data_IF_098141786297
#
_entry.id   IF_098141786297
#
_cell.length_a   1.000
_cell.length_b   1.000
_cell.length_c   1.000
_cell.angle_alpha   90.00
_cell.angle_beta   90.00
_cell.angle_gamma   90.00
#
_symmetry.space_group_name_H-M   'P 1'
#
loop_
_entity.id
_entity.type
_entity.pdbx_description
1 polymer ?
#
# COMPACT_ATOMS: atom_id res chain seq x y z
N UNK A 1 -8.86 3.37 -29.43
CA UNK A 1 -7.90 2.36 -29.58
C UNK A 1 -8.96 1.77 -28.68
N UNK A 2 -10.46 0.77 -29.20
CA UNK A 2 -10.81 0.01 -27.99
C UNK A 2 -10.68 -0.58 -26.89
N UNK A 3 -11.12 0.34 -25.85
CA UNK A 3 -10.88 -0.31 -24.73
C UNK A 3 -11.17 -1.91 -24.10
N UNK A 4 -10.07 -3.09 -24.54
CA UNK A 4 -10.68 -4.04 -24.19
C UNK A 4 -10.33 -4.27 -22.56
N UNK A 5 -12.06 -4.91 -22.30
CA UNK A 5 -12.35 -5.19 -20.86
C UNK A 5 -10.96 -5.77 -20.50
N UNK A 6 -10.75 -5.50 -19.33
CA UNK A 6 -10.01 -6.17 -18.67
C UNK A 6 -10.64 -6.97 -17.48
N UNK A 7 -10.06 -8.67 -17.77
CA UNK A 7 -11.31 -9.48 -16.42
C UNK A 7 -11.02 -8.96 -14.99
N UNK A 8 -10.27 -8.14 -14.85
CA UNK A 8 -9.74 -7.81 -13.21
C UNK A 8 -9.44 -6.95 -12.80
N UNK A 9 -10.08 -5.87 -13.61
CA UNK A 9 -10.16 -4.00 -13.79
C UNK A 9 -10.31 -3.84 -12.35
N UNK A 10 -11.57 -4.69 -11.29
CA UNK A 10 -11.42 -3.92 -9.55
C UNK A 10 -10.58 -4.15 -8.78
N UNK A 11 -9.79 -5.00 -8.95
CA UNK A 11 -8.42 -5.10 -8.26
C UNK A 11 -7.21 -3.51 -8.38
N UNK A 12 -7.11 -3.05 -9.82
CA UNK A 12 -6.44 -2.02 -9.91
C UNK A 12 -7.52 -0.79 -8.96
N UNK A 13 -8.88 -0.69 -8.98
CA UNK A 13 -9.59 -0.13 -8.71
C UNK A 13 -9.63 0.02 -6.81
N UNK A 14 -9.76 -1.25 -6.29
CA UNK A 14 -9.22 -1.24 -5.19
C UNK A 14 -7.82 -0.66 -4.12
N UNK A 15 -6.60 -0.81 -5.74
CA UNK A 15 -5.41 -0.29 -5.27
C UNK A 15 -5.34 1.44 -5.27
N UNK A 16 -6.07 1.61 -5.84
CA UNK A 16 -6.15 3.57 -6.30
C UNK A 16 -7.26 4.39 -5.29
N UNK A 17 -8.47 3.37 -4.39
CA UNK A 17 -8.57 3.85 -3.43
C UNK A 17 -7.67 3.78 -2.16
N UNK A 18 -7.34 2.25 -2.39
CA UNK A 18 -6.22 2.28 -0.97
C UNK A 18 -4.82 2.98 -1.15
N UNK A 19 -4.54 3.31 -2.25
CA UNK A 19 -3.58 5.09 -2.38
C UNK A 19 -3.77 6.25 -1.69
N UNK A 20 -5.03 6.75 -1.87
CA UNK A 20 -5.92 7.75 -1.44
C UNK A 20 -5.86 7.66 -0.09
N UNK A 21 -6.37 6.53 0.26
CA UNK A 21 -6.62 6.26 1.94
C UNK A 21 -4.98 6.63 2.73
N UNK A 22 -4.58 5.98 2.34
CA UNK A 22 -2.88 5.74 2.60
C UNK A 22 -2.33 7.00 2.57
N UNK A 23 -2.48 8.23 1.72
CA UNK A 23 -2.47 9.59 1.43
C UNK A 23 -3.23 10.27 2.95
N UNK A 24 -4.28 9.90 2.87
CA UNK A 24 -5.39 10.78 3.51
C UNK A 24 -4.93 10.52 5.29
N UNK A 25 -4.19 9.14 5.30
CA UNK A 25 -4.22 8.79 6.90
C UNK A 25 -2.93 9.43 7.06
N UNK A 26 -2.15 9.88 6.27
CA UNK A 26 -1.02 10.64 6.82
C UNK A 26 -1.05 11.97 6.80
N UNK A 27 -1.56 12.68 6.29
CA UNK A 27 -2.09 14.07 6.30
C UNK A 27 -2.60 14.42 7.55
N UNK A 28 -3.84 13.16 8.24
CA UNK A 28 -4.37 12.97 9.64
C UNK A 28 -3.64 12.74 10.33
N UNK A 29 -2.90 12.09 10.73
CA UNK A 29 -1.59 12.04 11.32
C UNK A 29 -0.60 12.97 11.44
N UNK A 30 -0.63 13.75 10.25
CA UNK A 30 -0.18 14.90 10.45
C UNK A 30 -0.77 16.31 11.41
N UNK A 31 -1.94 16.50 11.28
CA UNK A 31 -3.10 17.69 11.65
C UNK A 31 -4.11 17.05 12.39
N UNK A 32 -4.49 15.64 12.31
CA UNK A 32 -6.00 15.40 13.02
C UNK A 32 -5.70 14.02 13.79
N UNK A 33 -4.47 13.90 14.53
CA UNK A 33 -4.13 12.36 14.95
C UNK A 33 -5.15 11.54 15.89
N UNK A 34 -6.00 12.64 16.84
CA UNK A 34 -7.10 12.53 17.39
C UNK A 34 -8.07 11.32 16.75
N UNK A 35 -7.99 11.22 15.23
CA UNK A 35 -9.00 10.53 14.58
C UNK A 35 -8.52 8.85 14.44
N UNK A 36 -7.41 8.52 15.15
CA UNK A 36 -6.83 7.46 14.99
C UNK A 36 -7.85 6.25 16.25
N UNK A 37 -8.62 7.21 17.64
CA UNK A 37 -9.30 6.82 18.44
C UNK A 37 -10.87 6.67 18.19
N UNK A 38 -11.77 6.19 18.75
CA UNK A 38 -12.98 6.05 17.69
C UNK A 38 -13.91 6.73 18.66
N UNK A 39 -13.27 7.69 19.39
CA UNK A 39 -14.23 8.74 20.21
C UNK A 39 -12.67 10.06 20.33
N UNK A 40 -13.07 11.39 20.46
CA UNK A 40 -11.79 12.56 20.79
C UNK A 40 -11.13 12.27 21.99
N UNK A 41 -11.82 11.61 23.22
CA UNK A 41 -11.45 10.89 24.37
C UNK A 41 -12.54 10.43 24.97
N UNK A 42 -12.37 9.80 25.77
CA UNK A 42 -12.77 8.23 26.52
C UNK A 42 -14.31 8.38 26.61
N UNK A 43 -15.01 9.68 27.54
CA UNK A 43 -16.00 10.19 27.51
C UNK A 43 -16.88 11.19 25.96
N UNK A 44 -16.15 11.37 25.43
CA UNK A 44 -15.88 12.77 24.74
C UNK A 44 -16.83 12.40 23.35
N UNK A 45 -17.26 13.66 22.91
CA UNK A 45 -17.64 13.68 21.26
C UNK A 45 -17.00 12.87 20.21
N UNK A 46 -17.71 12.48 20.05
CA UNK A 46 -17.54 11.78 18.30
C UNK A 46 -17.64 12.25 17.25
N UNK A 47 -16.36 12.54 16.42
CA UNK A 47 -16.37 13.04 15.01
C UNK A 47 -16.96 12.15 14.10
N UNK A 48 -17.32 13.27 13.01
CA UNK A 48 -18.16 12.11 12.23
C UNK A 48 -17.27 11.11 11.22
N UNK A 49 -15.65 11.06 11.21
CA UNK A 49 -15.01 10.30 10.78
C UNK A 49 -14.44 9.32 11.89
N UNK A 50 -14.56 9.36 13.37
CA UNK A 50 -14.83 8.29 14.20
C UNK A 50 -15.73 6.86 14.36
N UNK A 51 -17.01 7.50 13.48
CA UNK A 51 -18.30 6.22 13.36
C UNK A 51 -17.71 5.20 12.56
N UNK A 52 -17.96 3.99 12.28
CA UNK A 52 -17.71 2.95 11.86
C UNK A 52 -18.09 3.49 10.16
N UNK A 53 -17.33 2.79 8.82
CA UNK A 53 -17.55 2.84 7.76
C UNK A 53 -16.77 3.75 7.32
N UNK A 54 -17.34 5.47 8.02
CA UNK A 54 -16.75 7.08 7.40
C UNK A 54 -15.11 6.93 7.84
N UNK A 55 -14.68 6.35 8.82
CA UNK A 55 -13.17 6.36 9.42
C UNK A 55 -12.29 5.67 8.41
N UNK A 56 -12.99 4.19 7.46
CA UNK A 56 -12.25 3.95 6.57
C UNK A 56 -12.05 5.52 5.17
N UNK A 57 -12.25 6.07 5.57
CA UNK A 57 -11.34 7.39 4.54
C UNK A 57 -10.11 7.55 5.45
N UNK A 58 -9.65 7.21 6.28
CA UNK A 58 -8.45 7.22 7.22
C UNK A 58 -7.77 6.05 7.67
N UNK A 59 -8.80 5.00 6.74
CA UNK A 59 -8.25 3.87 7.49
C UNK A 59 -6.66 2.88 7.03
N UNK A 60 -5.36 4.01 7.29
CA UNK A 60 -4.44 3.06 6.91
C UNK A 60 -3.65 1.80 7.27
N UNK A 61 -4.07 1.76 8.40
CA UNK A 61 -3.52 -0.06 8.45
C UNK A 61 -4.87 -0.91 7.64
N UNK A 62 -5.77 -0.53 6.78
CA UNK A 62 -6.63 -1.13 6.34
C UNK A 62 -6.11 -1.32 4.88
N UNK A 63 -5.75 0.09 4.68
CA UNK A 63 -5.13 0.29 3.15
C UNK A 63 -3.84 -0.58 2.92
N UNK A 64 -3.14 -0.82 3.85
CA UNK A 64 -1.79 -1.88 4.22
C UNK A 64 -2.02 -3.12 4.33
N UNK A 65 -2.94 -3.46 4.61
CA UNK A 65 -3.59 -5.10 4.41
C UNK A 65 -4.36 -5.49 3.43
N UNK A 66 -4.69 -4.24 2.24
CA UNK A 66 -5.43 -4.33 0.94
C UNK A 66 -4.42 -5.04 0.25
N UNK A 67 -3.48 -3.85 0.43
CA UNK A 67 -2.35 -3.93 -0.40
C UNK A 67 -1.53 -5.15 -0.28
N UNK A 68 -1.48 -5.60 0.73
CA UNK A 68 -0.85 -7.69 0.78
C UNK A 68 -1.47 -8.35 0.58
N UNK A 69 -3.34 -8.57 0.30
CA UNK A 69 -3.92 -9.09 0.07
C UNK A 69 -3.61 -8.68 -1.19
N UNK A 70 -3.80 -7.71 -2.33
CA UNK A 70 -3.55 -7.42 -3.64
C UNK A 70 -2.21 -7.92 -4.17
N UNK A 71 -1.17 -8.01 -2.98
CA UNK A 71 -0.01 -8.66 -3.70
C UNK A 71 0.01 -10.27 -3.74
N UNK A 72 -0.86 -10.84 -2.64
CA UNK A 72 -1.59 -12.55 -2.41
C UNK A 72 -1.55 -12.61 -4.19
N UNK A 73 -2.74 -12.04 -3.99
CA UNK A 73 -3.76 -12.51 -5.81
C UNK A 73 -3.27 -12.03 -6.27
N UNK A 74 -2.50 -10.98 -7.31
CA UNK A 74 -1.80 -10.90 -8.60
C UNK A 74 -0.65 -11.84 -9.02
N UNK A 75 0.51 -11.98 -7.72
CA UNK A 75 1.66 -12.43 -7.99
C UNK A 75 1.09 -13.83 -8.08
N UNK A 76 -0.08 -14.82 -7.82
CA UNK A 76 -0.23 -15.82 -7.57
C UNK A 76 -1.48 -15.92 -8.99
N UNK A 77 -2.11 -15.27 -9.68
CA UNK A 77 -3.48 -15.07 -10.47
C UNK A 77 -2.63 -16.27 -11.86
N UNK A 78 -1.75 -15.40 -12.81
CA UNK A 78 -1.15 -16.15 -13.46
C UNK A 78 -0.71 -17.19 -13.42
N UNK A 79 0.46 -17.86 -12.65
CA UNK A 79 0.88 -18.90 -12.42
C UNK A 79 -0.11 -20.29 -11.95
N UNK A 80 -1.26 -19.74 -11.29
CA UNK A 80 -2.36 -20.66 -10.86
C UNK A 80 -3.39 -20.91 -12.29
N UNK A 81 -3.59 -19.70 -12.99
CA UNK A 81 -4.01 -19.89 -14.30
C UNK A 81 -3.46 -20.92 -15.66
N UNK A 82 -2.28 -20.91 -15.30
CA UNK A 82 -1.18 -21.36 -15.84
C UNK A 82 -1.38 -23.16 -16.09
N UNK A 83 -0.90 -23.40 -14.40
CA UNK A 83 -1.63 -24.52 -13.78
C UNK A 83 -2.74 -25.29 -13.95
N UNK A 84 -3.68 -24.53 -13.86
CA UNK A 84 -4.90 -24.98 -14.35
C UNK A 84 -5.11 -25.00 -15.87
N UNK A 85 -4.48 -24.75 -16.42
CA UNK A 85 -4.79 -24.93 -18.37
C UNK A 85 -3.44 -26.62 -18.67
N UNK A 86 -2.83 -26.62 -17.60
CA UNK A 86 -2.17 -28.38 -17.63
C UNK A 86 -0.68 -27.89 -17.78
N UNK A 87 -0.32 -26.65 -18.03
CA UNK A 87 0.93 -26.41 -18.48
C UNK A 87 1.86 -25.68 -17.16
N UNK A 88 2.01 -26.81 -15.82
CA UNK A 88 3.11 -26.59 -15.08
C UNK A 88 4.13 -26.44 -15.31
N UNK A 89 5.10 -26.72 -16.35
CA UNK A 89 6.73 -26.88 -16.79
C UNK A 89 6.30 -25.28 -17.15
N UNK A 90 5.81 -24.58 -18.03
CA UNK A 90 6.27 -22.98 -18.51
C UNK A 90 5.41 -22.33 -17.24
N UNK A 91 4.36 -22.94 -16.12
CA UNK A 91 4.34 -22.08 -15.15
C UNK A 91 5.53 -21.90 -14.24
N UNK A 92 6.21 -23.10 -13.76
CA UNK A 92 7.63 -22.58 -13.44
C UNK A 92 8.46 -21.67 -14.23
N UNK A 93 8.60 -21.91 -15.48
CA UNK A 93 9.67 -21.41 -15.95
C UNK A 93 9.07 -19.59 -15.73
N UNK A 94 7.73 -19.02 -16.34
CA UNK A 94 7.50 -17.64 -16.38
C UNK A 94 7.65 -17.44 -14.24
N UNK A 95 7.27 -18.65 -13.52
CA UNK A 95 7.61 -18.04 -12.02
C UNK A 95 8.83 -17.44 -11.79
N UNK A 96 10.15 -18.56 -12.23
CA UNK A 96 11.12 -17.86 -12.09
C UNK A 96 11.53 -16.54 -12.51
N UNK A 97 11.43 -16.17 -13.70
CA UNK A 97 11.15 -15.01 -14.26
C UNK A 97 10.56 -13.93 -13.70
N UNK A 98 9.66 -14.68 -13.25
CA UNK A 98 8.45 -12.94 -12.37
C UNK A 98 9.48 -12.97 -10.74
N UNK A 99 9.68 -14.04 -10.27
CA UNK A 99 10.44 -13.84 -8.74
C UNK A 99 11.76 -12.89 -9.02
N UNK A 100 12.41 -13.18 -10.13
CA UNK A 100 13.80 -12.36 -10.82
C UNK A 100 13.33 -11.19 -11.07
N UNK A 101 12.29 -10.96 -11.46
CA UNK A 101 12.23 -9.30 -12.40
C UNK A 101 11.30 -8.73 -11.02
N UNK A 102 10.49 -8.87 -10.28
CA UNK A 102 9.59 -8.68 -9.14
C UNK A 102 10.84 -7.67 -8.37
N UNK A 103 11.68 -8.65 -8.03
CA UNK A 103 12.57 -7.35 -7.00
C UNK A 103 12.52 -6.22 -7.57
N UNK A 104 13.39 -6.32 -8.48
CA UNK A 104 14.03 -5.17 -9.66
C UNK A 104 12.67 -4.10 -9.79
N UNK A 105 11.63 -4.43 -10.07
CA UNK A 105 10.15 -3.54 -10.43
C UNK A 105 9.82 -2.66 -9.31
N UNK A 106 10.00 -3.42 -7.74
CA UNK A 106 9.62 -2.48 -6.68
C UNK A 106 11.40 -1.97 -6.22
N UNK A 107 12.32 -2.37 -6.15
CA UNK A 107 13.19 -1.87 -6.09
C UNK A 107 13.99 -0.28 -6.84
N UNK A 108 13.83 -0.52 -7.78
CA UNK A 108 14.25 0.63 -8.77
C UNK A 108 13.29 1.91 -8.59
N UNK A 109 12.42 1.89 -8.70
CA UNK A 109 11.47 2.92 -8.93
C UNK A 109 11.62 3.44 -7.17
N UNK A 110 11.71 2.74 -6.32
CA UNK A 110 11.74 2.81 -5.18
C UNK A 110 13.44 3.69 -4.23
N UNK A 111 13.96 3.16 -5.16
CA UNK A 111 15.53 3.99 -4.81
C UNK A 111 15.48 4.99 -5.70
N UNK A 112 14.64 5.75 -6.59
CA UNK A 112 14.71 6.69 -7.46
C UNK A 112 13.81 7.54 -6.67
N UNK A 113 13.14 7.01 -5.87
CA UNK A 113 11.96 7.83 -5.19
C UNK A 113 12.91 8.32 -3.65
N UNK A 114 13.70 7.52 -3.09
CA UNK A 114 14.75 7.57 -2.52
C UNK A 114 15.76 8.72 -2.25
N UNK A 115 16.50 8.74 -3.53
CA UNK A 115 17.42 9.55 -4.34
C UNK A 115 16.77 11.13 -4.38
N UNK A 116 15.73 11.24 -5.00
CA UNK A 116 15.02 12.47 -5.29
C UNK A 116 14.28 13.25 -3.68
N UNK A 117 14.03 12.19 -2.71
CA UNK A 117 14.17 12.51 -1.15
C UNK A 117 15.32 12.85 -0.46
N UNK A 118 16.34 12.73 -0.77
CA UNK A 118 18.29 12.75 -0.57
C UNK A 118 18.33 14.19 -0.95
N UNK A 119 17.89 13.74 -2.56
CA UNK A 119 18.20 15.57 -2.92
C UNK A 119 17.69 16.70 -2.58
N UNK A 120 16.20 16.52 -2.20
CA UNK A 120 15.57 17.42 -1.45
C UNK A 120 15.95 17.74 0.14
N UNK A 121 16.62 16.77 0.55
CA UNK A 121 16.82 17.18 1.80
C UNK A 121 18.56 17.69 1.90
N UNK A 122 19.49 17.35 0.70
CA UNK A 122 20.27 18.38 0.86
C UNK A 122 20.25 19.40 0.67
N UNK A 123 19.11 19.56 -0.49
CA UNK A 123 18.96 21.15 -0.98
C UNK A 123 18.06 21.96 0.09
N UNK A 124 18.34 21.42 1.78
CA UNK A 124 17.53 22.22 2.61
C UNK A 124 15.83 22.23 2.33
N UNK A 125 15.53 21.68 1.90
CA UNK A 125 13.80 21.60 1.24
C UNK A 125 12.98 20.93 2.70
N UNK A 126 13.71 20.34 3.46
CA UNK A 126 12.67 20.17 4.95
C UNK A 126 12.81 21.07 5.78
N UNK A 127 13.45 22.36 5.75
CA UNK A 127 14.19 23.12 6.55
C UNK A 127 12.62 24.15 7.59
N UNK A 128 11.50 24.13 6.67
CA UNK A 128 9.86 24.75 7.23
C UNK A 128 9.61 23.10 7.82
N UNK A 129 9.12 21.91 7.75
CA UNK A 129 8.72 20.61 8.18
C UNK A 129 9.56 20.88 9.70
N UNK A 130 11.01 21.00 9.57
CA UNK A 130 11.49 20.86 10.74
C UNK A 130 11.12 21.95 11.66
N UNK A 131 10.42 23.02 11.31
CA UNK A 131 9.91 24.06 12.48
C UNK A 131 8.27 23.82 12.88
N UNK A 132 7.68 23.12 12.31
CA UNK A 132 6.07 22.79 12.22
C UNK A 132 5.62 22.24 13.63
N UNK A 133 4.69 23.00 14.21
CA UNK A 133 3.88 22.28 15.31
C UNK A 133 3.48 20.82 15.51
N UNK A 134 3.52 19.98 14.18
CA UNK A 134 3.03 18.55 13.85
C UNK A 134 4.47 17.49 14.22
N UNK A 135 4.36 16.87 15.09
CA UNK A 135 5.46 15.90 15.26
C UNK A 135 5.97 15.13 14.03
N UNK A 136 4.89 14.38 13.41
CA UNK A 136 4.40 13.60 12.54
C UNK A 136 5.77 13.87 11.09
N UNK A 137 4.90 15.65 11.22
CA UNK A 137 5.99 16.30 9.89
C UNK A 137 7.54 16.17 10.58
N UNK A 138 7.73 16.91 11.45
CA UNK A 138 9.07 17.04 12.08
C UNK A 138 9.76 15.86 12.64
N UNK A 139 9.89 14.73 12.54
CA UNK A 139 10.14 13.47 12.65
C UNK A 139 10.90 12.97 11.52
N UNK A 140 10.75 12.79 10.66
CA UNK A 140 11.61 12.74 9.04
C UNK A 140 11.88 14.09 8.66
N UNK A 141 11.80 15.27 8.93
CA UNK A 141 12.54 16.19 8.39
C UNK A 141 13.69 16.09 8.71
N UNK A 142 14.90 15.38 7.85
CA UNK A 142 16.07 15.33 8.00
C UNK A 142 17.12 16.66 7.70
N UNK A 143 17.74 16.65 8.47
CA UNK A 143 18.69 17.83 7.94
C UNK A 143 19.67 17.38 6.78
N UNK A 144 20.67 18.38 6.11
CA UNK A 144 21.19 18.45 5.50
C UNK A 144 22.54 17.53 5.94
N UNK A 145 23.48 16.67 5.22
CA UNK A 145 24.35 15.86 6.15
C UNK A 145 25.34 17.06 6.28
N UNK A 146 26.35 17.21 6.94
CA UNK A 146 27.27 18.21 7.81
C UNK A 146 28.35 18.14 6.61
N UNK A 147 28.62 16.92 5.82
CA UNK A 147 29.48 17.08 4.73
C UNK A 147 29.20 16.31 3.47
N UNK A 148 29.07 16.61 1.70
CA UNK A 148 28.99 16.00 0.96
C UNK A 148 29.41 13.96 1.33
N UNK A 149 30.61 14.16 1.59
CA UNK A 149 30.64 12.36 2.04
C UNK A 149 30.09 11.54 3.31
N UNK A 150 29.50 12.68 4.42
CA UNK A 150 28.24 12.40 5.47
C UNK A 150 27.21 12.01 4.92
N UNK A 151 26.36 12.75 3.66
CA UNK A 151 25.41 12.66 3.12
C UNK A 151 25.52 11.48 1.94
N UNK A 152 26.61 11.13 1.53
CA UNK A 152 26.59 10.20 0.37
C UNK A 152 26.69 8.72 1.02
N UNK A 153 27.15 8.77 2.22
CA UNK A 153 27.55 7.32 3.05
C UNK A 153 26.11 7.16 3.41
N UNK A 154 24.99 8.45 4.10
CA UNK A 154 23.73 7.90 4.41
C UNK A 154 23.06 7.80 3.12
N UNK A 155 23.32 8.02 1.78
CA UNK A 155 22.59 7.52 0.69
C UNK A 155 22.79 6.00 0.35
N UNK A 156 23.97 5.87 0.71
CA UNK A 156 24.10 4.42 0.40
C UNK A 156 24.25 3.11 1.53
N UNK A 157 23.74 3.75 2.52
CA UNK A 157 23.04 3.57 3.70
C UNK A 157 21.91 2.93 3.39
N UNK A 158 21.30 3.82 2.81
CA UNK A 158 19.79 3.96 2.97
C UNK A 158 19.27 3.00 1.57
N UNK A 159 20.70 3.52 0.66
CA UNK A 159 19.94 2.54 -0.82
C UNK A 159 20.55 0.97 -0.26
N UNK A 160 20.37 0.38 0.84
CA UNK A 160 21.25 -0.78 0.57
C UNK A 160 20.73 -1.30 2.60
N UNK A 161 20.63 -0.75 3.44
CA UNK A 161 20.23 -1.11 5.24
C UNK A 161 18.98 -1.34 5.01
N UNK A 162 18.18 -0.14 4.28
CA UNK A 162 16.53 -0.53 4.12
C UNK A 162 15.47 -0.90 3.91
N UNK A 163 16.23 -2.29 2.80
CA UNK A 163 15.70 -3.21 2.40
C UNK A 163 15.87 -4.55 3.28
N UNK A 164 16.61 -4.28 4.66
CA UNK A 164 16.84 -5.34 5.51
C UNK A 164 15.48 -4.87 6.45
N UNK A 165 15.65 -4.21 7.09
CA UNK A 165 15.00 -3.45 8.46
C UNK A 165 13.42 -2.60 8.34
N UNK A 166 13.69 -2.22 7.16
CA UNK A 166 12.69 -0.88 6.36
C UNK A 166 12.58 0.40 7.46
N UNK A 167 13.70 0.48 7.84
CA UNK A 167 14.09 1.85 8.48
C UNK A 167 14.88 3.11 7.66
N UNK A 168 13.86 3.85 6.79
CA UNK A 168 14.38 4.73 5.60
C UNK A 168 15.25 6.31 6.77
N UNK A 169 16.41 6.71 6.37
CA UNK A 169 16.58 7.74 6.62
C UNK A 169 15.78 8.83 6.05
N UNK A 170 15.59 8.80 4.79
CA UNK A 170 14.98 9.85 4.32
C UNK A 170 13.44 9.95 4.45
N UNK A 171 12.74 9.24 4.23
CA UNK A 171 11.72 8.41 4.22
C UNK A 171 10.84 8.15 5.11
N UNK A 172 10.18 7.53 6.19
CA UNK A 172 10.03 6.61 7.16
C UNK A 172 8.76 5.85 6.63
N UNK A 173 7.82 6.63 5.74
CA UNK A 173 6.44 6.08 5.19
C UNK A 173 6.75 4.88 4.38
N UNK A 174 8.14 4.34 3.99
CA UNK A 174 8.54 3.51 3.03
C UNK A 174 8.58 2.05 4.09
N UNK A 175 8.51 1.99 5.08
CA UNK A 175 8.92 0.92 5.53
C UNK A 175 7.86 -0.19 5.00
N UNK A 176 6.85 -0.15 4.70
CA UNK A 176 6.16 -1.13 4.30
C UNK A 176 6.71 -2.35 3.18
N UNK A 177 7.53 -1.37 1.89
CA UNK A 177 8.30 -1.72 0.98
C UNK A 177 8.97 -3.08 0.90
N UNK A 178 10.28 -3.05 2.29
CA UNK A 178 10.67 -4.32 2.12
C UNK A 178 9.83 -5.68 2.23
N UNK A 179 8.87 -5.47 3.23
CA UNK A 179 7.72 -6.20 3.79
C UNK A 179 6.73 -6.55 2.29
N UNK A 180 6.74 -5.84 1.37
CA UNK A 180 5.81 -6.19 0.35
C UNK A 180 7.30 -7.21 -1.03
N UNK A 181 8.41 -7.09 -0.71
CA UNK A 181 9.51 -7.96 -1.36
C UNK A 181 9.44 -8.92 -1.01
N UNK A 182 9.64 -9.05 0.30
CA UNK A 182 9.36 -10.55 1.71
C UNK A 182 8.03 -11.08 1.14
N UNK A 183 6.96 -10.55 1.60
CA UNK A 183 5.90 -10.85 0.99
C UNK A 183 5.86 -11.56 -0.48
N UNK A 184 6.44 -11.05 -1.42
CA UNK A 184 6.34 -11.85 -2.89
C UNK A 184 6.84 -12.88 -2.88
N UNK A 185 8.26 -13.12 -2.13
CA UNK A 185 8.90 -14.33 -2.19
C UNK A 185 8.14 -15.24 -1.54
N UNK A 186 7.48 -15.20 -0.65
CA UNK A 186 6.81 -15.86 0.32
C UNK A 186 5.66 -16.73 -0.83
N UNK A 187 4.65 -15.93 -1.40
CA UNK A 187 3.66 -16.33 -2.64
C UNK A 187 4.39 -17.30 -3.51
N UNK A 188 5.72 -16.63 -4.26
CA UNK A 188 6.57 -17.26 -4.92
C UNK A 188 7.01 -18.85 -4.81
N UNK A 189 7.60 -18.66 -3.18
CA UNK A 189 7.94 -20.14 -2.40
C UNK A 189 6.62 -21.05 -2.28
N UNK A 190 5.29 -20.58 -1.81
CA UNK A 190 4.08 -21.21 -2.02
C UNK A 190 3.52 -21.75 -3.40
N UNK A 191 3.46 -20.89 -3.98
CA UNK A 191 3.48 -21.30 -5.52
C UNK A 191 4.26 -22.50 -6.31
N UNK A 192 5.95 -22.43 -5.89
CA UNK A 192 6.54 -23.34 -6.48
C UNK A 192 6.21 -25.06 -5.23
N UNK A 193 6.44 -24.43 -4.24
CA UNK A 193 5.76 -26.10 -3.51
C UNK A 193 4.41 -27.05 -3.69
N UNK A 194 3.36 -25.53 -4.35
CA UNK A 194 1.83 -25.88 -4.85
C UNK A 194 1.79 -25.64 -6.19
N UNK A 195 3.02 -25.94 -6.88
CA UNK A 195 2.60 -25.98 -9.34
C UNK A 195 1.92 -27.01 -9.11
N UNK A 196 2.16 -28.04 -8.64
CA UNK A 196 1.91 -29.88 -9.18
C UNK A 196 0.92 -30.50 -7.98
N UNK A 197 0.44 -29.49 -7.02
CA UNK A 197 -0.53 -30.30 -5.99
C UNK A 197 -2.10 -30.01 -6.95
N UNK A 198 -2.69 -30.68 -6.59
CA UNK A 198 -4.13 -30.65 -7.39
C UNK A 198 -5.29 -29.51 -6.45
N UNK A 199 -5.73 -28.94 -7.23
CA UNK A 199 -6.61 -27.79 -7.13
C UNK A 199 -7.49 -28.05 -5.35
N UNK A 200 -7.91 -29.31 -4.89
CA UNK A 200 -8.37 -29.78 -4.11
C UNK A 200 -7.86 -29.59 -2.95
N UNK A 201 -5.92 -29.54 -3.07
CA UNK A 201 -4.99 -30.07 -2.16
C UNK A 201 -4.38 -28.44 -2.18
N UNK A 202 -4.26 -27.70 -2.98
CA UNK A 202 -3.57 -26.39 -2.84
C UNK A 202 -4.56 -25.30 -1.93
N UNK A 203 -6.25 -25.92 -1.89
CA UNK A 203 -7.12 -24.61 -1.01
C UNK A 203 -6.90 -24.73 0.49
N UNK A 204 -6.92 -26.22 1.25
CA UNK A 204 -6.68 -26.43 2.28
C UNK A 204 -5.15 -26.05 2.77
N UNK A 205 -4.28 -26.27 1.90
CA UNK A 205 -2.80 -25.97 1.98
C UNK A 205 -2.68 -24.74 2.74
N UNK A 206 -3.72 -23.80 1.70
CA UNK A 206 -3.55 -21.95 1.69
C UNK A 206 -4.29 -21.86 3.16
N UNK A 207 -5.57 -22.29 3.48
CA UNK A 207 -6.18 -22.41 4.66
C UNK A 207 -5.57 -22.61 5.63
N UNK A 208 -4.24 -24.35 5.97
CA UNK A 208 -3.61 -24.07 6.61
C UNK A 208 -2.89 -23.15 6.97
N UNK A 209 -1.61 -22.73 6.40
CA UNK A 209 -0.93 -21.60 5.91
C UNK A 209 -1.72 -20.09 6.65
N UNK A 210 -3.17 -19.78 6.25
CA UNK A 210 -3.37 -18.78 6.81
C UNK A 210 -3.87 -19.16 8.43
N UNK A 211 -4.11 -20.37 8.68
CA UNK A 211 -4.12 -20.16 10.35
C UNK A 211 -2.91 -20.23 11.06
N UNK A 212 -1.94 -20.73 10.17
CA UNK A 212 -0.81 -20.84 10.56
C UNK A 212 0.03 -19.47 11.15
N UNK A 213 -0.07 -18.87 10.06
CA UNK A 213 -0.09 -17.51 10.33
C UNK A 213 -0.82 -16.74 11.38
N UNK A 214 -2.29 -16.49 11.33
CA UNK A 214 -2.45 -16.62 12.49
C UNK A 214 -2.12 -17.09 13.94
N UNK A 215 -2.30 -18.03 14.22
CA UNK A 215 -1.24 -18.66 15.47
C UNK A 215 0.18 -17.91 15.30
N UNK A 216 0.78 -18.12 14.42
CA UNK A 216 2.16 -17.17 14.47
C UNK A 216 2.51 -15.41 14.67
N UNK A 217 1.22 -14.68 14.74
CA UNK A 217 1.64 -13.16 15.37
C UNK A 217 1.33 -12.41 13.68
N UNK A 218 1.37 -13.02 12.79
CA UNK A 218 1.83 -12.58 11.19
C UNK A 218 0.86 -11.80 10.82
N UNK A 219 0.24 -10.80 11.30
CA UNK A 219 -1.04 -10.49 10.84
C UNK A 219 -1.30 -9.41 9.95
N UNK A 220 0.01 -8.58 10.15
CA UNK A 220 0.55 -7.60 9.08
C UNK A 220 0.48 -7.80 7.68
N UNK A 221 1.32 -9.38 6.92
CA UNK A 221 1.88 -9.53 5.99
C UNK A 221 1.09 -11.30 5.26
N UNK A 222 1.40 -12.11 6.03
CA UNK A 222 1.26 -13.34 6.15
C UNK A 222 -0.33 -13.70 5.52
N UNK A 223 -0.62 -13.28 6.75
CA UNK A 223 -2.25 -13.56 6.31
C UNK A 223 -2.87 -12.82 5.43
N UNK A 224 -2.84 -11.86 5.29
CA UNK A 224 -3.03 -11.31 3.64
C UNK A 224 -2.66 -11.70 2.98
N UNK A 225 -1.81 -12.00 2.45
CA UNK A 225 -0.83 -12.71 1.30
C UNK A 225 -1.73 -13.78 1.25
N UNK A 226 -1.56 -14.95 1.97
CA UNK A 226 -2.62 -16.27 2.01
C UNK A 226 -3.85 -15.95 1.57
N UNK A 227 -4.88 -14.99 1.97
CA UNK A 227 -5.78 -15.16 1.66
C UNK A 227 -6.39 -14.46 0.19
N UNK A 228 -4.78 -13.53 -0.20
CA UNK A 228 -5.22 -13.04 -1.69
C UNK A 228 -4.55 -14.00 -2.42
N UNK A 229 -4.16 -14.75 -1.94
CA UNK A 229 -3.23 -16.43 -3.10
C UNK A 229 -4.82 -17.21 -3.02
N UNK A 230 -5.42 -17.14 -1.93
CA UNK A 230 -6.73 -18.06 -2.11
C UNK A 230 -7.46 -17.31 -2.51
N UNK A 231 -7.81 -16.05 -2.79
CA UNK A 231 -8.90 -15.54 -3.80
C UNK A 231 -7.98 -15.97 -5.45
N UNK A 232 -7.22 -15.67 -5.62
CA UNK A 232 -6.59 -15.96 -6.53
C UNK A 232 -7.47 -17.51 -6.82
N UNK A 233 -6.71 -18.53 -6.25
CA UNK A 233 -7.43 -19.94 -6.61
C UNK A 233 -8.49 -20.01 -7.02
N UNK A 234 -9.43 -19.35 -6.35
CA UNK A 234 -10.58 -19.03 -6.72
C UNK A 234 -11.08 -18.10 -7.85
N UNK A 235 -10.65 -17.16 -7.99
CA UNK A 235 -10.81 -16.33 -9.30
C UNK A 235 -10.47 -17.12 -10.66
N UNK A 236 -9.07 -18.23 -10.62
CA UNK A 236 -9.23 -19.28 -11.41
C UNK A 236 -10.09 -19.78 -11.67
N UNK A 237 -10.50 -20.65 -10.64
CA UNK A 237 -11.89 -21.72 -10.82
C UNK A 237 -13.25 -21.26 -11.16
N UNK A 238 -13.67 -20.09 -10.25
CA UNK A 238 -14.73 -19.88 -10.97
C UNK A 238 -15.07 -18.25 -11.99
N UNK A 239 -13.87 -17.80 -12.55
CA UNK A 239 -13.95 -16.73 -13.14
C UNK A 239 -15.17 -15.97 -13.61
N UNK A 240 -15.59 -15.83 -14.58
CA UNK A 240 -16.91 -14.82 -14.49
C UNK A 240 -17.73 -15.50 -13.98
N UNK A 241 -17.96 -16.91 -13.55
CA UNK A 241 -19.15 -16.99 -12.80
C UNK A 241 -19.38 -16.88 -11.26
N UNK A 242 -17.94 -16.56 -10.53
CA UNK A 242 -17.99 -16.06 -9.33
C UNK A 242 -18.97 -14.91 -9.00
N UNK A 243 -19.29 -13.90 -10.03
CA UNK A 243 -21.01 -13.46 -9.66
C UNK A 243 -22.33 -13.90 -9.60
N UNK A 244 -22.29 -15.65 -9.83
CA UNK A 244 -23.44 -15.51 -9.65
C UNK A 244 -23.19 -17.15 -8.24
N UNK A 245 -21.73 -17.41 -7.79
CA UNK A 245 -21.70 -18.88 -7.11
C UNK A 245 -22.26 -18.22 -5.58
N UNK A 246 -22.62 -16.75 -5.19
CA UNK A 246 -23.39 -16.25 -4.42
C UNK A 246 -24.58 -15.07 -4.49
N UNK A 247 -25.59 -15.08 -3.36
CA UNK A 247 -26.52 -14.15 -3.60
C UNK A 247 -25.60 -12.94 -3.16
N UNK A 248 -26.46 -11.69 -3.92
CA UNK A 248 -26.54 -10.26 -3.82
C UNK A 248 -26.48 -9.70 -2.52
N UNK A 249 -27.32 -10.29 -1.86
CA UNK A 249 -27.33 -10.03 -0.37
C UNK A 249 -26.40 -10.50 0.26
N UNK A 250 -25.98 -12.06 0.15
CA UNK A 250 -24.90 -12.45 0.94
C UNK A 250 -23.24 -11.77 0.84
N UNK A 251 -22.99 -11.47 -0.72
CA UNK A 251 -21.81 -11.00 -1.07
C UNK A 251 -21.85 -9.13 -0.48
N UNK A 252 -23.22 -8.50 -0.48
CA UNK A 252 -22.97 -7.74 0.22
C UNK A 252 -22.93 -7.52 1.78
N UNK A 253 -23.59 -8.59 2.50
CA UNK A 253 -23.01 -8.74 3.84
C UNK A 253 -21.88 -9.00 4.31
N UNK A 254 -21.11 -9.58 3.43
CA UNK A 254 -19.79 -10.06 3.71
C UNK A 254 -19.01 -8.58 3.38
N UNK A 255 -19.45 -7.77 2.54
CA UNK A 255 -18.82 -6.79 2.11
C UNK A 255 -19.08 -5.10 3.12
N UNK A 256 -20.32 -5.73 3.76
CA UNK A 256 -21.02 -4.56 5.10
C UNK A 256 -20.07 -4.96 6.29
N UNK A 257 -19.72 -6.31 6.40
CA UNK A 257 -18.95 -6.72 8.17
C UNK A 257 -17.92 -6.48 7.65
N UNK A 258 -17.19 -6.59 6.44
CA UNK A 258 -15.63 -6.42 6.73
C UNK A 258 -15.52 -5.18 6.61
N UNK A 259 -16.09 -4.08 6.13
CA UNK A 259 -16.17 -2.38 6.63
C UNK A 259 -15.90 -2.44 7.85
N UNK A 260 -17.16 -2.85 8.81
CA UNK A 260 -17.58 -2.76 9.93
C UNK A 260 -15.99 -3.43 10.51
N UNK A 261 -15.75 -4.23 10.26
CA UNK A 261 -14.04 -4.80 11.01
C UNK A 261 -13.06 -3.69 10.55
N UNK A 262 -13.12 -3.88 9.11
CA UNK A 262 -11.82 -2.54 8.77
C UNK A 262 -12.14 -1.64 9.32
N UNK A 263 -12.70 -1.21 10.15
CA UNK A 263 -13.26 0.12 10.56
C UNK A 263 -12.41 -0.40 12.34
N UNK A 264 -12.25 -0.70 12.29
CA UNK A 264 -11.47 -1.19 13.63
C UNK A 264 -10.50 -0.17 14.02
N UNK A 265 -10.64 0.74 15.54
CA UNK A 265 -9.91 2.15 15.49
C UNK A 265 -8.12 1.77 15.80
N UNK A 266 -7.19 2.48 15.64
CA UNK A 266 -5.84 2.48 15.66
C UNK A 266 -5.37 1.46 17.29
N UNK A 267 -6.00 2.98 18.19
CA UNK A 267 -6.14 3.03 19.19
C UNK A 267 -6.97 3.44 20.20
N UNK A 268 -6.62 2.87 21.51
CA UNK A 268 -8.38 3.14 22.25
C UNK A 268 -9.56 2.79 21.89
N UNK A 269 -9.67 1.26 21.90
CA UNK A 269 -11.17 0.59 20.61
C UNK A 269 -11.90 0.33 21.92
N UNK A 270 -11.86 0.51 23.54
CA UNK A 270 -12.61 0.11 24.21
C UNK A 270 -13.30 1.56 24.20
N UNK A 271 -12.91 2.72 24.18
CA UNK A 271 -14.11 4.21 24.61
C UNK A 271 -14.90 4.63 23.93
N UNK A 272 -15.50 3.23 22.71
CA UNK A 272 -17.08 3.29 22.13
C UNK A 272 -17.85 1.72 22.01
N UNK A 273 -18.96 2.09 22.22
CA UNK A 273 -19.84 0.84 22.75
C UNK A 273 -19.17 -0.80 21.24
N UNK A 274 -19.13 -0.02 19.70
CA UNK A 274 -19.60 -0.72 18.94
C UNK A 274 -17.52 -0.96 18.40
N UNK A 275 -16.59 -0.27 18.85
CA UNK A 275 -15.25 -0.99 19.11
C UNK A 275 -15.17 -1.78 19.96
N UNK A 276 -15.93 -1.45 21.34
CA UNK A 276 -15.09 -2.31 22.59
C UNK A 276 -16.12 -3.52 22.38
N UNK A 277 -16.60 -3.74 21.73
CA UNK A 277 -17.43 -5.35 21.26
C UNK A 277 -16.78 -5.99 20.50
N UNK A 278 -15.90 -5.20 19.52
CA UNK A 278 -15.55 -5.92 18.71
C UNK A 278 -14.43 -6.47 19.39
N UNK A 279 -13.65 -5.48 19.95
CA UNK A 279 -12.23 -5.43 21.10
C UNK A 279 -12.23 -6.79 21.99
N UNK A 280 -13.56 -6.92 22.78
CA UNK A 280 -13.90 -7.81 23.72
C UNK A 280 -13.82 -9.21 23.03
N UNK A 281 -14.26 -9.56 22.14
CA UNK A 281 -14.39 -10.70 21.25
C UNK A 281 -13.01 -11.26 20.79
N UNK A 282 -12.18 -9.86 20.21
CA UNK A 282 -10.97 -10.25 19.35
C UNK A 282 -9.73 -10.85 20.62
N UNK A 283 -9.84 -9.92 21.48
CA UNK A 283 -8.55 -10.68 22.87
C UNK A 283 -8.45 -11.71 22.92
N UNK A 284 -9.70 -12.73 22.81
CA UNK A 284 -9.81 -14.03 22.96
C UNK A 284 -9.34 -14.99 22.00
N UNK A 285 -9.80 -14.42 20.62
CA UNK A 285 -9.37 -14.98 19.49
C UNK A 285 -7.98 -14.98 18.76
N UNK A 286 -6.88 -13.73 19.54
CA UNK A 286 -6.21 -13.24 18.89
C UNK A 286 -4.56 -13.89 19.62
N UNK A 287 -3.65 -14.59 19.21
CA UNK A 287 -2.59 -14.88 20.36
C UNK A 287 -1.91 -13.66 20.94
N UNK A 288 -1.82 -14.35 22.26
CA UNK A 288 -1.11 -13.63 23.52
C UNK A 288 -0.19 -12.45 22.93
N UNK A 289 -0.20 -11.13 23.27
CA UNK A 289 0.92 -10.16 22.52
C UNK A 289 1.27 -9.48 21.78
N UNK A 290 -0.23 -10.14 20.60
CA UNK A 290 -0.61 -9.90 19.17
C UNK A 290 -0.94 -8.40 19.15
N UNK A 291 -0.97 -8.03 17.97
CA UNK A 291 -1.65 -6.71 17.69
C UNK A 291 -3.06 -7.02 17.28
N UNK A 292 -4.15 -7.14 18.63
CA UNK A 292 -5.79 -7.17 18.13
C UNK A 292 -6.07 -6.73 16.80
N UNK A 293 -5.65 -4.82 16.87
CA UNK A 293 -6.12 -4.18 15.72
C UNK A 293 -5.79 -4.76 14.06
N UNK A 294 -4.62 -5.40 14.00
CA UNK A 294 -4.11 -5.56 12.65
C UNK A 294 -5.08 -7.08 12.69
N UNK A 295 -5.15 -8.09 13.39
CA UNK A 295 -6.11 -9.17 13.44
C UNK A 295 -7.28 -8.70 12.88
N UNK A 296 -8.05 -7.92 13.80
CA UNK A 296 -9.60 -7.84 13.15
C UNK A 296 -9.45 -6.65 11.36
N UNK A 297 -8.65 -6.39 11.54
CA UNK A 297 -8.39 -4.94 10.37
C UNK A 297 -8.09 -6.48 8.90
N UNK A 298 -7.35 -7.03 9.13
CA UNK A 298 -6.92 -8.48 8.22
C UNK A 298 -7.93 -9.41 7.71
N UNK A 299 -8.55 -9.57 8.87
CA UNK A 299 -10.21 -10.21 8.76
C UNK A 299 -10.83 -9.56 7.86
N UNK A 300 -11.48 -8.19 8.36
CA UNK A 300 -12.29 -7.33 7.82
C UNK A 300 -11.62 -7.27 6.05
N UNK A 301 -10.49 -6.98 6.12
CA UNK A 301 -9.78 -6.89 4.46
C UNK A 301 -10.16 -8.14 3.14
N UNK A 302 -9.96 -9.16 4.43
CA UNK A 302 -10.55 -10.57 3.39
C UNK A 302 -12.03 -10.48 3.07
N UNK A 303 -13.03 -10.13 4.05
CA UNK A 303 -14.29 -9.99 4.05
C UNK A 303 -15.01 -9.04 3.04
N UNK A 304 -13.96 -7.86 3.20
CA UNK A 304 -14.13 -7.00 2.21
C UNK A 304 -13.92 -7.70 0.46
N UNK A 305 -12.38 -8.13 0.30
CA UNK A 305 -12.07 -8.59 -0.71
C UNK A 305 -13.02 -9.56 -1.68
N UNK A 306 -13.17 -10.67 -0.87
CA UNK A 306 -13.88 -11.71 -1.19
C UNK A 306 -15.56 -11.40 -1.24
N UNK A 307 -15.82 -10.49 -0.80
CA UNK A 307 -17.66 -9.55 -1.05
C UNK A 307 -17.25 -9.08 -1.98
N UNK A 308 -16.34 -8.39 -2.51
CA UNK A 308 -16.44 -7.78 -3.82
C UNK A 308 -16.39 -8.92 -4.87
N UNK A 309 -15.54 -9.77 -4.78
CA UNK A 309 -15.11 -10.87 -5.87
C UNK A 309 -16.65 -11.35 -5.88
N UNK A 310 -17.17 -11.68 -5.33
CA UNK A 310 -18.51 -12.46 -5.71
C UNK A 310 -19.81 -11.23 -6.05
N UNK A 311 -19.38 -10.05 -5.94
CA UNK A 311 -20.79 -8.76 -5.69
C UNK A 311 -20.07 -8.74 -7.25
N UNK A 312 -21.20 -8.43 -8.03
CA UNK A 312 -21.20 -8.08 -9.40
C UNK A 312 -21.63 -6.41 -9.90
N UNK A 313 -22.39 -5.48 -8.27
CA UNK A 313 -22.54 -3.83 -8.36
C UNK A 313 -20.91 -3.82 -7.76
N UNK A 314 -20.58 -4.12 -6.76
CA UNK A 314 -19.08 -3.90 -6.39
C UNK A 314 -17.84 -3.86 -7.07
N UNK A 315 -18.26 -4.88 -8.22
CA UNK A 315 -16.94 -4.61 -8.74
C UNK A 315 -17.28 -3.88 -10.20
N UNK A 316 -18.50 -3.71 -10.59
CA UNK A 316 -18.73 -2.37 -11.40
C UNK A 316 -18.27 -1.24 -10.95
N UNK A 317 -18.16 -0.92 -9.83
CA UNK A 317 -17.95 0.51 -9.61
C UNK A 317 -16.59 0.37 -9.45
N UNK A 318 -15.87 -0.56 -8.67
CA UNK A 318 -14.49 -0.36 -8.84
C UNK A 318 -13.57 -0.78 -10.09
N UNK A 319 -14.40 -1.05 -10.91
CA UNK A 319 -13.90 -0.82 -12.34
C UNK A 319 -14.26 0.43 -13.17
N UNK A 320 -14.68 1.21 -12.79
CA UNK A 320 -14.93 2.54 -13.45
C UNK A 320 -13.78 3.64 -13.85
N UNK A 321 -13.36 3.90 -15.07
CA UNK A 321 -12.21 4.27 -15.72
C UNK A 321 -11.34 4.98 -14.56
N UNK A 322 -11.95 6.19 -13.36
CA UNK A 322 -11.55 6.71 -12.64
C UNK A 322 -11.03 6.03 -11.76
N UNK A 323 -11.43 5.21 -11.09
CA UNK A 323 -10.44 3.82 -9.90
C UNK A 323 -9.31 3.18 -10.80
N UNK A 324 -9.89 3.06 -11.78
CA UNK A 324 -8.40 2.26 -12.57
C UNK A 324 -7.10 2.96 -12.38
N UNK A 325 -7.70 4.13 -13.33
CA UNK A 325 -6.94 5.21 -13.35
C UNK A 325 -5.97 5.16 -12.37
N UNK A 326 -6.63 5.91 -10.64
CA UNK A 326 -5.83 5.76 -9.78
C UNK A 326 -5.03 4.54 -9.37
N UNK A 327 -5.70 3.43 -9.94
CA UNK A 327 -5.01 2.08 -9.56
C UNK A 327 -3.69 2.16 -10.31
N UNK A 328 -3.84 2.59 -11.52
CA UNK A 328 -2.18 2.64 -12.86
C UNK A 328 -1.48 3.53 -11.86
N UNK A 329 -1.64 4.47 -11.06
CA UNK A 329 -0.84 5.76 -10.77
C UNK A 329 -0.59 5.33 -9.11
N UNK A 330 -1.07 4.34 -8.55
CA UNK A 330 -1.12 4.00 -6.96
C UNK A 330 0.16 3.96 -6.59
N UNK A 331 0.98 3.19 -7.23
CA UNK A 331 2.86 2.93 -6.18
C UNK A 331 3.32 4.24 -6.50
N UNK A 332 3.15 5.33 -7.59
CA UNK A 332 3.97 6.40 -7.66
C UNK A 332 3.09 7.72 -6.43
N UNK A 333 2.23 7.48 -6.24
CA UNK A 333 1.48 8.23 -5.07
C UNK A 333 1.97 8.39 -3.89
N UNK A 334 1.90 6.32 -3.83
CA UNK A 334 2.76 5.87 -2.54
C UNK A 334 4.35 6.38 -2.35
N UNK A 335 4.97 6.49 -3.22
CA UNK A 335 6.27 7.05 -3.00
C UNK A 335 6.52 8.59 -2.83
N UNK A 336 5.85 9.26 -3.54
CA UNK A 336 6.12 10.50 -3.30
C UNK A 336 5.31 11.49 -2.69
N UNK A 337 4.21 10.87 -1.96
CA UNK A 337 3.43 11.78 -1.26
C UNK A 337 3.99 12.52 0.20
N UNK A 338 4.65 11.79 1.14
CA UNK A 338 5.00 12.02 2.02
C UNK A 338 6.51 13.21 1.83
N UNK A 339 6.99 13.06 0.71
CA UNK A 339 8.48 14.08 0.28
C UNK A 339 7.20 15.67 -0.31
N UNK A 340 6.29 15.30 -0.62
CA UNK A 340 5.13 16.57 -0.84
C UNK A 340 4.73 16.87 0.44
N UNK A 341 4.42 16.22 1.57
CA UNK A 341 3.55 16.48 2.76
C UNK A 341 5.10 17.62 3.29
N UNK A 342 5.76 17.25 3.41
CA UNK A 342 7.23 17.70 4.05
C UNK A 342 7.58 19.27 3.25
N UNK A 343 6.96 18.87 2.21
CA UNK A 343 7.92 20.20 1.24
C UNK A 343 6.34 20.94 0.94
N UNK A 344 6.02 21.11 -0.24
CA UNK A 344 4.47 21.52 -0.49
C UNK A 344 3.51 21.77 0.52
N UNK A 345 2.89 20.71 0.89
CA UNK A 345 2.20 20.86 1.82
C UNK A 345 2.18 21.69 2.90
N UNK A 346 3.24 21.54 3.55
CA UNK A 346 3.79 22.40 4.84
C UNK A 346 4.16 23.84 4.59
N UNK A 347 4.79 24.03 3.50
CA UNK A 347 4.63 25.46 2.93
C UNK A 347 3.32 25.91 2.62
N UNK A 348 2.51 25.40 2.13
CA UNK A 348 0.79 25.90 2.07
C UNK A 348 0.21 26.52 3.32
N UNK A 349 -0.13 25.35 4.29
CA UNK A 349 0.06 25.73 5.83
C UNK A 349 0.89 26.28 6.51
N UNK A 350 1.66 26.71 6.61
CA UNK A 350 2.77 26.94 7.56
C UNK A 350 3.52 28.91 7.02
N UNK A 351 3.13 29.07 5.48
CA UNK A 351 4.09 29.82 4.89
C UNK A 351 3.40 31.25 5.84
N UNK A 352 2.14 31.38 5.87
CA UNK A 352 1.78 32.70 7.08
C UNK A 352 2.41 32.60 8.25
N UNK A 353 2.63 32.12 9.07
CA UNK A 353 2.83 32.00 10.35
C UNK A 353 4.87 32.23 9.84
N UNK A 354 5.81 31.89 9.35
CA UNK A 354 6.79 31.94 8.59
C UNK A 354 7.21 32.96 7.95
N UNK A 355 6.00 33.89 7.43
CA UNK A 355 6.48 34.91 7.35
C UNK A 355 6.17 36.03 8.06
N UNK A 356 5.23 35.82 9.13
CA UNK A 356 5.08 37.02 10.28
C UNK A 356 6.23 36.78 11.35
N UNK A 357 6.29 35.98 11.95
CA UNK A 357 7.15 34.81 12.81
C UNK A 357 8.90 34.48 12.52
N UNK A 358 8.98 34.43 11.63
CA UNK A 358 10.25 34.05 10.79
C UNK A 358 10.40 32.21 11.19
N UNK A 359 11.43 31.68 10.41
CA UNK A 359 11.41 30.38 10.62
C UNK A 359 11.89 29.72 11.69
N UNK A 360 12.79 30.52 12.26
CA UNK A 360 12.98 30.03 13.74
C UNK A 360 11.89 30.86 14.98
N UNK A 361 10.83 31.35 14.98
CA UNK A 361 10.18 32.05 16.02
C UNK A 361 10.95 31.80 17.67
N UNK A 362 10.64 32.54 18.34
CA UNK A 362 10.79 32.60 19.81
C UNK A 362 9.94 33.21 20.80
N UNK A 363 9.06 32.84 21.43
CA UNK A 363 7.82 33.39 22.68
C UNK A 363 8.53 34.65 23.28
N UNK A 364 8.09 35.06 23.67
CA UNK A 364 8.38 36.53 24.49
C UNK A 364 8.89 36.14 25.74
N UNK A 365 9.00 35.00 26.15
CA UNK A 365 10.35 34.93 26.93
C UNK A 365 12.09 34.14 26.34
N UNK A 366 11.60 34.37 24.67
CA UNK A 366 12.73 34.30 24.19
C UNK A 366 13.21 32.73 23.99
N UNK A 367 12.02 31.52 24.62
CA UNK A 367 12.35 29.95 24.52
C UNK A 367 11.99 30.07 22.51
N UNK A 368 12.64 28.67 22.34
CA UNK A 368 11.98 28.44 20.52
C UNK A 368 10.36 27.75 20.73
N UNK A 369 10.01 28.74 19.60
CA UNK A 369 8.62 28.01 19.32
C UNK A 369 8.42 27.17 17.95
N UNK A 370 7.11 26.76 17.63
CA UNK A 370 7.26 26.16 16.47
C UNK A 370 6.37 26.80 15.64
N UNK A 371 6.39 26.55 14.58
CA UNK A 371 5.29 27.73 13.39
C UNK A 371 4.00 27.23 13.74
N UNK A 372 2.81 28.33 13.43
CA UNK A 372 1.67 27.50 14.00
C UNK A 372 0.51 27.52 12.31
N UNK A 373 0.72 26.10 12.37
CA UNK A 373 -0.86 26.25 11.01
C UNK A 373 -1.86 26.91 10.83
N UNK A 374 -1.98 27.04 9.86
CA UNK A 374 -3.25 27.99 9.29
C UNK A 374 -4.61 27.47 9.56
N UNK A 375 -5.49 28.49 10.11
CA UNK A 375 -6.76 28.01 10.18
C UNK A 375 -7.52 27.23 8.55
N UNK A 376 -8.78 26.64 8.96
CA UNK A 376 -9.43 25.84 8.27
C UNK A 376 -9.45 26.93 6.26
N UNK A 377 -9.27 28.22 6.85
CA UNK A 377 -9.36 28.64 4.87
C UNK A 377 -8.52 28.22 4.16
N UNK A 378 -6.97 27.51 5.42
CA UNK A 378 -5.62 27.57 4.77
C UNK A 378 -5.45 26.01 4.18
N UNK A 379 -6.43 25.16 5.02
CA UNK A 379 -6.63 23.88 4.57
C UNK A 379 -7.31 23.77 3.66
N UNK A 380 -8.06 24.79 3.33
CA UNK A 380 -9.59 24.14 2.14
C UNK A 380 -8.55 24.50 0.87
N UNK A 381 -7.65 25.51 1.08
CA UNK A 381 -6.86 25.86 -0.26
C UNK A 381 -5.54 24.61 -0.54
N UNK A 382 -5.04 24.71 0.64
CA UNK A 382 -3.48 23.47 0.86
C UNK A 382 -4.12 22.41 0.47
N UNK A 383 -5.02 21.65 0.73
CA UNK A 383 -5.62 20.17 0.51
C UNK A 383 -6.12 20.03 -0.90
N UNK A 384 -6.56 20.12 -1.50
CA UNK A 384 -6.87 20.10 -3.19
C UNK A 384 -5.52 20.52 -3.96
N UNK A 385 -4.63 21.79 -3.57
CA UNK A 385 -3.49 22.01 -4.23
C UNK A 385 -2.55 20.89 -4.25
N UNK A 386 -2.81 19.97 -2.91
CA UNK A 386 -1.03 19.29 -2.80
C UNK A 386 -1.99 17.55 -3.49
N UNK A 387 -3.30 17.88 -3.62
CA UNK A 387 -3.77 16.41 -3.67
C UNK A 387 -3.50 16.31 -5.45
N UNK A 388 -4.29 17.67 -5.74
CA UNK A 388 -3.83 17.64 -7.47
C UNK A 388 -2.78 17.79 -7.77
N UNK A 389 -1.27 18.13 -6.88
CA UNK A 389 0.20 18.23 -7.44
C UNK A 389 0.61 16.69 -7.50
N UNK A 390 0.05 15.97 -6.30
CA UNK A 390 0.62 14.41 -6.22
C UNK A 390 -0.27 13.58 -7.00
N UNK A 391 -1.43 14.07 -7.70
CA UNK A 391 -1.91 12.90 -8.72
C UNK A 391 -0.94 13.37 -10.01
N UNK A 392 -1.20 14.73 -10.37
CA UNK A 392 -0.08 15.23 -11.33
C UNK A 392 0.93 14.54 -11.55
N UNK A 393 2.05 14.86 -10.39
CA UNK A 393 3.58 14.21 -10.27
C UNK A 393 3.25 12.60 -10.38
N UNK A 394 2.58 11.96 -9.53
CA UNK A 394 2.23 10.47 -9.73
C UNK A 394 1.97 10.20 -11.45
N UNK A 395 1.35 10.65 -12.27
CA UNK A 395 1.24 10.45 -13.39
C UNK A 395 2.01 11.06 -14.34
N UNK A 396 2.91 12.05 -14.06
CA UNK A 396 4.58 11.82 -15.08
C UNK A 396 5.24 11.04 -14.27
N UNK A 397 5.48 10.42 -13.02
CA UNK A 397 6.15 9.31 -13.07
C UNK A 397 5.94 8.27 -13.57
N UNK A 398 4.91 7.50 -14.20
CA UNK A 398 4.03 6.38 -14.66
C UNK A 398 4.82 6.83 -16.16
N UNK A 399 4.78 8.17 -16.53
CA UNK A 399 5.60 8.39 -17.55
C UNK A 399 6.56 8.63 -18.34
N UNK A 400 7.65 8.90 -17.23
CA UNK A 400 8.92 9.19 -17.09
C UNK A 400 10.05 8.33 -16.58
N UNK A 401 9.57 7.84 -15.38
CA UNK A 401 10.03 7.29 -14.50
C UNK A 401 9.91 5.63 -14.35
N UNK A 402 9.09 5.01 -14.86
CA UNK A 402 8.49 3.72 -14.40
C UNK A 402 9.11 2.99 -15.40
N UNK A 403 8.99 3.59 -17.31
CA UNK A 403 9.43 3.13 -18.52
C UNK A 403 10.96 2.91 -18.63
N UNK A 404 11.89 4.03 -18.16
CA UNK A 404 13.29 3.44 -17.84
C UNK A 404 13.49 2.40 -16.64
N UNK A 405 12.67 2.41 -15.68
CA UNK A 405 13.50 1.59 -14.58
C UNK A 405 12.72 -0.18 -15.14
N UNK A 406 10.88 0.25 -15.99
CA UNK A 406 10.84 -1.23 -16.53
C UNK A 406 11.80 -1.50 -17.66
N UNK A 407 12.42 -1.02 -18.57
CA UNK A 407 13.31 -1.40 -20.01
C UNK A 407 14.54 -2.19 -18.67
N UNK A 408 15.22 -1.45 -17.50
CA UNK A 408 16.46 -1.61 -17.28
C UNK A 408 15.88 -3.08 -16.54
N UNK A 409 14.98 -3.50 -16.17
CA UNK A 409 13.89 -4.85 -15.21
C UNK A 409 14.40 -5.95 -16.29
N UNK A 410 13.74 -5.41 -17.78
CA UNK A 410 13.50 -6.36 -18.77
C UNK A 410 15.03 -7.04 -19.44
N UNK A 411 15.86 -5.49 -19.47
CA UNK A 411 17.39 -5.93 -20.22
C UNK A 411 17.91 -7.00 -18.99
N UNK A 412 17.73 -6.54 -17.97
CA UNK A 412 18.68 -7.65 -16.63
C UNK A 412 17.96 -9.02 -16.76
N UNK A 413 16.64 -9.19 -17.13
CA UNK A 413 16.25 -10.35 -17.24
C UNK A 413 16.59 -11.42 -18.91
N UNK A 414 16.44 -10.58 -19.51
CA UNK A 414 17.15 -10.60 -20.61
C UNK A 414 18.55 -11.57 -21.08
N UNK A 415 19.25 -10.60 -20.26
CA UNK A 415 20.93 -11.40 -20.09
C UNK A 415 20.97 -12.13 -19.14
N UNK A 416 20.04 -12.21 -18.06
CA UNK A 416 20.71 -13.42 -16.65
C UNK A 416 20.14 -14.67 -17.21
N UNK A 417 18.70 -15.04 -18.51
CA UNK A 417 18.30 -15.90 -18.54
C UNK A 417 18.83 -16.23 -20.29
N UNK A 418 19.86 -15.85 -20.39
CA UNK A 418 20.43 -15.85 -22.17
C UNK A 418 20.02 -16.06 -23.01
N UNK A 419 18.98 -15.02 -22.89
CA UNK A 419 17.87 -14.76 -24.16
C UNK A 419 18.26 -13.84 -25.34
N UNK A 420 19.26 -13.00 -24.67
CA UNK A 420 19.78 -11.96 -25.53
C UNK A 420 20.60 -12.76 -27.05
N UNK A 421 21.25 -14.13 -26.48
CA UNK A 421 22.46 -14.66 -27.35
C UNK A 421 21.52 -15.90 -27.98
N UNK A 422 21.06 -15.40 -29.12
CA UNK A 422 20.77 -16.81 -29.99
C UNK A 422 20.44 -18.20 -29.88
N UNK A 423 19.85 -18.44 -29.44
CA UNK A 423 19.56 -20.17 -29.44
C UNK A 423 18.30 -20.12 -29.81
N UNK A 424 18.02 -20.90 -30.87
CA UNK A 424 16.42 -21.11 -31.33
C UNK A 424 15.23 -22.00 -30.55
N UNK A 425 14.33 -21.41 -30.37
CA UNK A 425 13.14 -22.18 -30.38
C UNK A 425 12.68 -22.22 -28.16
N UNK A 426 12.01 -21.51 -27.75
CA UNK A 426 10.80 -21.25 -27.68
C UNK A 426 10.36 -19.75 -28.30
N UNK A 427 9.87 -19.08 -29.19
CA UNK A 427 9.46 -18.01 -29.59
C UNK A 427 7.70 -18.31 -28.75
N UNK A 428 7.77 -17.87 -27.47
CA UNK A 428 6.53 -17.73 -26.50
C UNK A 428 6.11 -16.68 -27.39
N UNK A 429 5.02 -16.87 -28.18
CA UNK A 429 3.88 -15.48 -28.78
C UNK A 429 3.93 -14.61 -27.30
N UNK A 430 4.62 -13.71 -27.80
CA UNK A 430 3.90 -12.61 -26.39
C UNK A 430 2.73 -12.33 -27.27
N UNK A 431 1.35 -13.62 -26.54
CA UNK A 431 0.01 -13.09 -26.39
C UNK A 431 0.04 -11.71 -25.36
N UNK A 432 0.64 -10.88 -25.79
CA UNK A 432 0.54 -9.54 -24.92
C UNK A 432 -1.01 -9.03 -24.71
N UNK A 433 -1.28 -9.61 -23.03
CA UNK A 433 -1.70 -8.57 -22.07
C UNK A 433 -1.02 -7.23 -22.18
N UNK A 434 -1.36 -6.59 -23.08
CA UNK A 434 -0.47 -5.52 -23.00
C UNK A 434 -1.28 -4.10 -21.53
N UNK A 435 -0.62 -4.29 -20.80
CA UNK A 435 -0.86 -4.03 -19.78
C UNK A 435 -0.20 -4.37 -18.11
N UNK A 436 0.86 -5.43 -18.21
CA UNK A 436 1.66 -5.91 -17.63
C UNK A 436 2.94 -3.97 -17.24
N UNK A 437 2.79 -3.41 -17.08
CA UNK A 437 2.79 -1.69 -17.16
C UNK A 437 3.13 -1.61 -15.45
N UNK A 438 3.98 -1.64 -15.13
CA UNK A 438 4.96 -1.75 -13.56
C UNK A 438 3.64 -1.62 -12.90
N UNK A 439 3.49 -2.62 -11.86
CA UNK A 439 2.80 -2.66 -10.81
C UNK A 439 3.21 -3.37 -10.03
#
# INVERSE_FOLDING_TARGET
MANKHRANNWIDGLRGIAAIVVVTYHLCSCFASWLNSPAIDEHGAVSLFQYPFLRLFMGGRTAVALFFLITGYVNSYSTRKRVRQGDAGLALHCLSKTTFSRTAKLVLPTNAALIIGWMVCQLNGYHMAAQTDSFWIRVGAVAPGPTFGAALKGLLLNLTVFWHDGVGIYDHTYWTIPFFVKGSMIVYLTLLGTAYTQPRWTKPILVFLYIFAWAGGQALTDLNIYAGMLLAELSVDYGPRATSALSRITSFSMILFGLLLASFPEDHADWTPWSNAINTVAIYLVPAGAEVNRYVISVGTTFISFGVFFSPDAREILSHPIMNFLGRISFPIYLIHNTLIRTLLTWLVYRDSAIKEGLYPVDAEGNPKYLDKGGLGAFMVAVPIFYATLLYMSYLWTVYIDPPCGRLVDWLSETAFGESEGVGGVVLKKEGLPGALVS
#
